data_IF_073524975565
#
_entry.id   IF_073524975565
#
_cell.length_a   1.000
_cell.length_b   1.000
_cell.length_c   1.000
_cell.angle_alpha   90.00
_cell.angle_beta   90.00
_cell.angle_gamma   90.00
#
_symmetry.space_group_name_H-M   'P 1'
#
loop_
_entity.id
_entity.type
_entity.pdbx_description
1 polymer ?
#
# COMPACT_ATOMS: atom_id res chain seq x y z
N UNK A 1 -9.38 19.26 -7.29
CA UNK A 1 -8.79 18.94 -6.67
C UNK A 1 -9.09 19.26 -5.19
N UNK A 2 -9.10 18.49 -4.20
CA UNK A 2 -9.10 18.83 -2.42
C UNK A 2 -8.03 19.43 -2.10
N UNK A 3 -7.58 20.63 -1.06
CA UNK A 3 -6.68 21.49 -1.20
C UNK A 3 -5.91 20.34 -0.28
N UNK A 4 -4.12 20.75 -0.61
CA UNK A 4 -3.34 20.31 0.07
C UNK A 4 -4.13 20.75 2.01
N UNK A 5 -4.45 19.76 2.73
CA UNK A 5 -4.55 20.54 4.09
C UNK A 5 -3.82 19.74 5.00
N UNK A 6 -2.35 20.24 5.01
CA UNK A 6 -1.99 19.65 6.37
C UNK A 6 -1.77 20.21 7.29
N UNK A 7 -3.39 19.98 7.86
CA UNK A 7 -3.37 20.36 8.76
C UNK A 7 -3.26 19.40 10.39
N UNK A 8 -1.98 19.33 10.39
CA UNK A 8 -1.44 18.46 11.64
C UNK A 8 -0.36 18.45 12.71
N UNK A 9 0.45 18.97 12.22
CA UNK A 9 1.68 19.10 13.00
C UNK A 9 1.66 19.99 14.23
N UNK A 10 0.88 21.14 14.18
CA UNK A 10 0.53 21.66 15.60
C UNK A 10 -0.51 21.13 16.32
N UNK A 11 -1.42 20.03 16.04
CA UNK A 11 -2.78 19.93 16.71
C UNK A 11 -2.49 18.37 17.34
N UNK A 12 -1.23 17.38 16.42
CA UNK A 12 -0.59 16.09 17.03
C UNK A 12 0.14 16.68 18.50
N UNK A 13 1.19 17.72 18.08
CA UNK A 13 2.19 17.73 19.30
C UNK A 13 1.31 18.63 20.70
N UNK A 14 0.44 18.99 20.40
CA UNK A 14 -0.12 19.78 20.97
C UNK A 14 -0.72 18.56 22.23
N UNK A 15 -1.96 17.91 21.57
CA UNK A 15 -2.31 16.27 22.17
C UNK A 15 -1.76 15.55 22.66
N UNK A 16 -0.58 15.03 22.11
CA UNK A 16 0.62 14.24 22.69
C UNK A 16 0.85 14.61 23.87
N UNK A 17 0.98 16.27 24.09
CA UNK A 17 1.66 16.90 25.31
C UNK A 17 0.57 17.23 26.08
N UNK A 18 -1.08 17.32 25.98
CA UNK A 18 -2.30 17.02 26.39
C UNK A 18 -2.59 15.16 27.13
N UNK A 19 -2.22 14.53 26.52
CA UNK A 19 -2.15 12.79 27.20
C UNK A 19 -1.34 12.50 28.04
N UNK A 20 0.06 13.17 27.13
CA UNK A 20 1.24 13.29 28.53
C UNK A 20 0.97 13.41 30.02
N UNK A 21 0.23 14.89 29.73
CA UNK A 21 -0.23 15.67 31.10
C UNK A 21 -1.25 15.35 31.93
N UNK A 22 -1.81 13.79 31.05
CA UNK A 22 -2.80 13.22 32.45
C UNK A 22 -4.22 13.91 32.22
N UNK A 23 -4.33 14.82 31.55
CA UNK A 23 -5.64 15.44 31.42
C UNK A 23 -6.96 14.43 30.85
N UNK A 24 -7.01 13.52 30.36
CA UNK A 24 -7.78 12.29 30.47
C UNK A 24 -7.47 10.94 30.93
N UNK A 25 -8.92 10.80 31.85
CA UNK A 25 -9.06 9.84 32.85
C UNK A 25 -9.83 8.47 31.80
N UNK A 26 -8.90 7.19 31.82
CA UNK A 26 -9.38 6.10 30.76
C UNK A 26 -8.06 5.80 30.56
N UNK A 27 -9.01 4.47 29.90
CA UNK A 27 -7.74 3.32 29.16
C UNK A 27 -7.52 3.99 27.79
N UNK A 28 -6.09 4.40 27.41
CA UNK A 28 -6.61 4.67 26.23
C UNK A 28 -6.44 4.25 25.19
N UNK A 29 -7.22 3.38 24.13
CA UNK A 29 -7.22 2.39 23.32
C UNK A 29 -6.45 3.24 21.96
N UNK A 30 -5.74 2.60 20.97
CA UNK A 30 -5.29 3.03 19.53
C UNK A 30 -5.62 1.71 19.11
N UNK A 31 -6.63 1.86 17.55
CA UNK A 31 -6.18 1.07 16.73
C UNK A 31 -5.80 1.34 15.30
N UNK A 32 -4.75 0.77 14.74
CA UNK A 32 -4.41 0.52 13.46
C UNK A 32 -4.86 0.00 12.54
N UNK A 33 -5.32 0.47 11.73
CA UNK A 33 -5.52 -0.74 10.39
C UNK A 33 -4.63 0.40 8.95
N UNK A 34 -4.13 -0.52 8.76
CA UNK A 34 -2.82 -0.63 7.39
C UNK A 34 -2.98 -1.85 6.54
N UNK A 35 -2.45 -1.59 5.49
CA UNK A 35 -2.28 -2.50 4.86
C UNK A 35 -1.29 -3.46 5.25
N UNK A 36 -0.72 -4.40 4.76
CA UNK A 36 -0.32 -5.46 5.25
C UNK A 36 1.17 -5.76 3.97
N UNK A 37 1.56 -4.99 3.23
CA UNK A 37 2.87 -4.94 2.51
C UNK A 37 4.07 -3.99 3.06
N UNK A 38 5.23 -3.59 2.60
CA UNK A 38 6.10 -3.02 3.11
C UNK A 38 5.87 -1.39 3.55
N UNK A 39 4.87 -0.52 2.75
CA UNK A 39 4.33 0.81 2.96
C UNK A 39 3.77 0.56 4.31
N UNK A 40 2.66 -0.01 4.54
CA UNK A 40 1.51 0.08 5.32
C UNK A 40 2.14 -0.77 7.00
N UNK A 41 2.96 -2.01 6.25
CA UNK A 41 3.82 -2.12 8.38
C UNK A 41 4.86 -1.39 8.39
N UNK A 42 5.39 -0.76 7.74
CA UNK A 42 6.17 1.09 8.44
C UNK A 42 5.50 1.59 8.77
N UNK A 43 4.52 2.19 8.24
CA UNK A 43 3.98 3.32 8.41
C UNK A 43 2.86 2.91 9.65
N UNK A 44 2.47 1.66 10.09
CA UNK A 44 2.53 0.59 11.43
C UNK A 44 3.10 1.09 12.20
N UNK A 45 4.26 0.29 12.51
CA UNK A 45 5.46 0.28 13.28
C UNK A 45 6.14 2.29 13.64
N UNK A 46 5.68 3.22 12.54
CA UNK A 46 6.21 4.37 13.06
C UNK A 46 5.16 4.86 13.88
N UNK A 47 3.71 4.56 13.33
CA UNK A 47 2.77 4.97 14.80
C UNK A 47 3.11 4.44 15.96
N UNK A 48 3.01 3.17 15.87
CA UNK A 48 2.75 2.24 16.84
C UNK A 48 4.33 2.68 17.96
N UNK A 49 5.87 3.09 17.39
CA UNK A 49 6.42 3.72 18.41
C UNK A 49 6.34 5.05 18.33
N UNK A 50 5.57 5.74 18.20
CA UNK A 50 5.57 7.23 18.56
C UNK A 50 4.46 7.54 19.39
N UNK A 51 3.75 6.10 19.35
CA UNK A 51 2.30 6.16 20.39
C UNK A 51 2.53 5.34 21.88
N UNK A 52 3.59 4.41 21.46
CA UNK A 52 3.68 3.25 22.37
C UNK A 52 4.06 3.98 24.23
N UNK A 53 4.79 4.80 24.51
CA UNK A 53 4.35 6.15 25.90
C UNK A 53 3.44 6.71 26.05
N UNK A 54 1.92 6.88 25.04
CA UNK A 54 0.76 8.04 25.01
C UNK A 54 -0.48 6.70 25.23
N UNK A 55 -0.69 5.79 24.33
CA UNK A 55 -1.49 4.97 24.37
C UNK A 55 -1.14 3.77 25.40
N UNK A 56 -2.03 3.42 26.15
CA UNK A 56 -2.21 1.81 27.12
C UNK A 56 -2.04 0.96 26.17
N UNK A 57 -2.71 0.72 25.18
CA UNK A 57 -3.02 -0.68 24.08
C UNK A 57 -3.17 0.09 23.24
N UNK A 58 -2.42 -0.52 21.80
CA UNK A 58 -1.84 -0.51 20.55
C UNK A 58 -2.64 -1.52 19.69
N UNK A 59 -3.24 -1.50 19.23
CA UNK A 59 -4.04 -2.95 18.51
C UNK A 59 -3.27 -2.66 16.86
N UNK A 60 -2.96 -3.62 16.22
CA UNK A 60 -2.69 -3.73 14.77
C UNK A 60 -3.43 -4.59 13.96
N UNK A 61 -4.39 -3.78 12.72
CA UNK A 61 -4.77 -5.39 12.13
C UNK A 61 -4.82 -4.63 10.50
N UNK A 62 -4.37 -5.59 9.92
CA UNK A 62 -3.86 -5.72 8.25
C UNK A 62 -5.42 -5.64 7.52
N UNK A 63 -5.39 -4.91 6.63
CA UNK A 63 -6.58 -4.72 5.96
C UNK A 63 -6.38 -4.69 4.41
N UNK A 64 -7.44 -4.54 3.26
CA UNK A 64 -6.96 -3.77 1.92
C UNK A 64 -8.51 -3.40 1.43
N UNK A 65 -8.45 -2.68 0.47
CA UNK A 65 -9.47 -1.75 -0.10
C UNK A 65 -10.56 -2.37 0.05
N UNK A 66 -10.83 -3.49 -0.47
CA UNK A 66 -11.94 -4.24 -0.31
C UNK A 66 -12.28 -4.89 1.01
N UNK A 67 -11.43 -4.95 2.03
CA UNK A 67 -11.99 -5.27 3.30
C UNK A 67 -12.36 -4.18 4.26
N UNK A 68 -11.62 -2.52 3.99
CA UNK A 68 -12.05 -1.74 5.08
C UNK A 68 -13.38 -1.63 5.70
N UNK A 69 -14.12 -1.57 4.76
CA UNK A 69 -15.57 -1.70 5.60
C UNK A 69 -15.82 -2.35 6.59
N UNK A 70 -15.74 -3.54 6.33
CA UNK A 70 -15.54 -5.06 7.61
C UNK A 70 -14.71 -4.59 8.62
N UNK A 71 -13.57 -4.85 8.10
CA UNK A 71 -12.80 -4.63 9.23
C UNK A 71 -12.61 -3.86 10.08
N UNK A 72 -13.16 -2.09 10.14
CA UNK A 72 -13.39 -0.48 10.26
C UNK A 72 -14.64 -1.51 11.71
N UNK A 73 -15.97 -1.95 11.16
CA UNK A 73 -16.77 -2.60 11.88
C UNK A 73 -16.43 -3.44 12.92
N UNK A 74 -15.61 -4.16 12.69
CA UNK A 74 -15.21 -5.22 13.68
C UNK A 74 -13.90 -4.55 14.87
N UNK A 75 -13.41 -4.41 14.56
CA UNK A 75 -11.98 -3.60 14.75
C UNK A 75 -11.77 -2.55 15.13
N UNK A 76 -12.05 -0.97 15.04
CA UNK A 76 -12.70 0.00 15.10
C UNK A 76 -12.50 0.60 16.66
N UNK A 77 -11.71 0.75 17.50
CA UNK A 77 -12.18 1.22 18.78
C UNK A 77 -10.79 2.26 19.43
N UNK A 78 -11.58 3.31 20.14
CA UNK A 78 -10.65 4.12 20.45
C UNK A 78 -10.30 5.11 19.40
N UNK A 79 -8.91 5.61 19.01
CA UNK A 79 -8.53 6.28 18.37
C UNK A 79 -8.28 5.13 17.19
N UNK A 80 -8.65 5.67 15.93
CA UNK A 80 -8.45 4.82 14.54
C UNK A 80 -7.27 5.72 13.51
N UNK A 81 -6.27 4.97 13.50
CA UNK A 81 -5.32 5.05 12.22
C UNK A 81 -5.88 4.16 11.13
N UNK A 82 -6.11 4.52 10.00
CA UNK A 82 -5.72 4.22 8.51
C UNK A 82 -5.25 4.26 7.76
N UNK A 83 -4.17 3.74 7.98
CA UNK A 83 -2.91 3.92 7.06
C UNK A 83 -2.49 2.89 5.71
N UNK A 84 -2.21 3.56 4.50
CA UNK A 84 -1.74 3.20 2.87
C UNK A 84 -3.19 1.89 2.71
N UNK A 85 -4.20 2.59 2.43
CA UNK A 85 -5.88 1.63 2.73
C UNK A 85 -6.25 2.27 1.39
N UNK A 86 -6.38 2.47 0.41
CA UNK A 86 -6.88 3.14 -0.64
C UNK A 86 -8.67 2.87 -0.32
N UNK A 87 -9.13 3.81 -0.36
CA UNK A 87 -11.06 4.23 -0.27
C UNK A 87 -11.20 2.88 -1.39
N UNK A 88 -12.19 2.11 -2.16
CA UNK A 88 -12.62 1.75 -3.35
C UNK A 88 -13.88 2.52 -3.69
N UNK A 89 -13.75 3.00 -5.27
CA UNK A 89 -14.64 4.09 -5.94
C UNK A 89 -15.86 3.40 -5.05
N UNK A 90 -16.52 2.55 -5.42
CA UNK A 90 -18.03 1.42 -5.27
C UNK A 90 -18.29 1.31 -3.71
N UNK A 91 -17.22 0.99 -2.71
CA UNK A 91 -17.43 1.40 -1.29
C UNK A 91 -17.58 2.06 -0.72
N UNK A 92 -16.65 3.65 -1.20
CA UNK A 92 -16.51 5.14 -0.57
C UNK A 92 -17.91 5.36 0.30
N UNK A 93 -19.04 5.48 -0.89
CA UNK A 93 -20.14 6.00 0.44
C UNK A 93 -20.44 5.09 1.61
N UNK A 94 -20.37 3.52 2.07
CA UNK A 94 -20.54 2.76 2.56
C UNK A 94 -19.76 3.39 3.91
N UNK A 95 -18.09 3.39 3.64
CA UNK A 95 -16.90 3.56 3.98
C UNK A 95 -17.15 5.34 4.93
N UNK A 96 -17.15 6.10 4.31
CA UNK A 96 -18.00 7.24 4.61
C UNK A 96 -18.90 7.59 5.40
N UNK A 97 -20.21 6.99 5.40
CA UNK A 97 -21.09 6.59 6.53
C UNK A 97 -20.70 6.13 7.47
N UNK A 98 -19.67 4.66 7.69
CA UNK A 98 -19.40 4.23 8.73
C UNK A 98 -18.51 5.36 9.58
N UNK A 99 -17.67 5.78 8.95
CA UNK A 99 -16.50 7.23 9.28
C UNK A 99 -17.55 7.72 10.22
N UNK A 100 -18.74 8.99 9.47
CA UNK A 100 -19.72 9.49 10.08
C UNK A 100 -20.12 9.10 11.82
N UNK A 101 -20.70 7.80 11.41
CA UNK A 101 -21.40 7.01 12.72
C UNK A 101 -20.26 6.91 13.58
N UNK A 102 -19.00 6.69 13.08
CA UNK A 102 -17.81 6.50 14.21
C UNK A 102 -17.66 7.64 15.21
N UNK A 103 -17.62 7.66 16.97
CA UNK A 103 -17.87 8.47 17.68
C UNK A 103 -16.11 9.00 17.94
N UNK A 104 -15.32 7.71 17.84
CA UNK A 104 -13.79 8.13 18.01
C UNK A 104 -13.09 9.25 16.66
N UNK A 105 -12.18 9.52 17.05
CA UNK A 105 -11.13 9.93 16.21
C UNK A 105 -11.01 8.96 15.20
N UNK A 106 -10.52 9.34 13.83
CA UNK A 106 -10.53 8.64 12.59
C UNK A 106 -9.02 9.65 12.48
N UNK A 107 -7.86 9.13 11.58
CA UNK A 107 -7.02 9.18 11.28
C UNK A 107 -6.22 8.69 9.92
N UNK A 108 -6.78 9.21 8.60
CA UNK A 108 -6.28 8.35 7.52
C UNK A 108 -5.23 9.29 6.63
N UNK A 109 -4.10 8.56 6.60
CA UNK A 109 -2.69 8.71 6.03
C UNK A 109 -2.73 7.89 4.73
N UNK A 110 -2.76 8.33 3.83
CA UNK A 110 -2.53 7.27 2.29
C UNK A 110 -2.25 8.50 1.68
N UNK A 111 -1.86 7.79 0.31
CA UNK A 111 -1.16 8.41 -0.70
C UNK A 111 -2.00 7.74 -2.16
N UNK A 112 -3.00 7.23 -1.81
CA UNK A 112 -3.37 6.73 -3.28
C UNK A 112 -4.66 8.01 -3.85
N UNK A 113 -4.94 7.86 -5.24
CA UNK A 113 -5.94 8.67 -5.34
C UNK A 113 -7.29 8.61 -4.74
N UNK A 114 -7.95 9.60 -4.22
CA UNK A 114 -9.13 9.17 -3.82
C UNK A 114 -10.11 9.05 -4.65
N UNK A 115 -11.53 8.33 -4.18
CA UNK A 115 -12.05 8.12 -5.20
C UNK A 115 -13.24 9.24 -5.12
N UNK A 116 -13.96 9.40 -6.75
CA UNK A 116 -14.58 10.64 -7.03
C UNK A 116 -15.27 11.31 -5.65
N UNK A 117 -16.05 10.53 -5.20
CA UNK A 117 -16.92 10.87 -4.07
C UNK A 117 -16.60 11.27 -2.85
N UNK A 118 -15.22 11.06 -2.61
CA UNK A 118 -14.79 11.47 -1.50
C UNK A 118 -14.98 13.17 -0.63
N UNK A 119 -15.74 12.68 -0.15
CA UNK A 119 -15.90 13.95 1.39
C UNK A 119 -16.26 13.25 2.66
N UNK A 120 -14.98 13.30 2.74
CA UNK A 120 -14.60 12.77 4.42
C UNK A 120 -15.15 13.50 6.03
N UNK A 121 -15.67 13.07 6.50
CA UNK A 121 -16.87 13.48 7.64
C UNK A 121 -15.79 14.47 8.56
N UNK A 122 -16.36 15.45 8.92
CA UNK A 122 -15.72 16.52 10.24
C UNK A 122 -14.44 15.61 11.20
N UNK A 123 -15.15 14.34 11.73
CA UNK A 123 -14.25 13.52 12.57
C UNK A 123 -12.89 12.79 12.15
N UNK A 124 -12.94 12.91 10.63
CA UNK A 124 -11.79 12.37 9.81
C UNK A 124 -10.79 13.60 9.76
N UNK A 125 -9.74 12.90 10.24
CA UNK A 125 -8.35 13.69 9.37
C UNK A 125 -7.57 13.26 8.87
N UNK A 126 -7.39 14.31 7.30
CA UNK A 126 -6.30 13.27 6.53
C UNK A 126 -5.44 14.10 6.45
N UNK A 127 -4.44 13.06 6.25
CA UNK A 127 -3.06 13.39 5.59
C UNK A 127 -2.51 12.51 4.77
N UNK A 128 -2.63 13.20 3.40
CA UNK A 128 -2.84 12.60 2.04
C UNK A 128 -2.09 13.16 0.99
N UNK A 129 -0.94 12.99 0.64
CA UNK A 129 -0.24 13.35 -0.67
C UNK A 129 -0.45 12.25 -1.59
N UNK A 130 -0.09 12.32 -3.28
CA UNK A 130 -0.06 11.51 -4.19
C UNK A 130 1.65 11.87 -4.36
N UNK A 131 2.65 10.93 -4.61
CA UNK A 131 3.81 10.77 -5.12
C UNK A 131 4.83 11.28 -3.54
N UNK A 132 4.02 10.77 -2.38
CA UNK A 132 4.81 10.30 -1.84
C UNK A 132 4.34 8.52 -1.00
N UNK A 133 5.19 8.11 -0.47
CA UNK A 133 4.70 6.72 0.61
C UNK A 133 3.68 7.31 1.36
N UNK A 134 2.78 5.93 2.14
CA UNK A 134 2.19 6.15 3.49
C UNK A 134 3.30 6.40 4.19
N UNK A 135 3.98 5.89 4.46
CA UNK A 135 5.46 5.43 5.31
C UNK A 135 6.33 6.76 5.70
N UNK A 136 6.55 7.47 4.68
CA UNK A 136 6.92 9.10 4.39
C UNK A 136 5.86 9.75 4.67
N UNK A 137 4.22 9.72 4.65
CA UNK A 137 3.42 10.98 5.11
C UNK A 137 3.46 10.28 6.74
N UNK A 138 3.41 9.16 7.29
CA UNK A 138 3.26 8.72 8.85
C UNK A 138 4.93 8.87 9.08
N UNK A 139 6.11 9.02 8.96
CA UNK A 139 6.93 9.71 9.58
C UNK A 139 7.25 11.19 9.65
N UNK A 140 6.46 11.99 8.81
CA UNK A 140 6.47 13.48 8.70
C UNK A 140 4.95 14.06 9.89
N UNK A 141 4.02 13.26 9.95
CA UNK A 141 2.81 13.21 10.83
C UNK A 141 2.90 13.12 12.45
N UNK A 142 4.10 11.95 12.73
CA UNK A 142 4.69 11.98 13.93
C UNK A 142 5.89 12.76 14.30
N UNK A 143 6.44 13.68 13.49
CA UNK A 143 7.75 14.25 13.36
C UNK A 143 8.14 15.30 14.88
N UNK A 144 9.04 14.71 15.43
CA UNK A 144 9.00 15.32 16.71
C UNK A 144 8.97 14.61 17.73
N UNK A 145 8.10 13.40 17.67
CA UNK A 145 7.55 12.26 18.43
C UNK A 145 8.79 10.74 18.57
N UNK A 146 9.43 11.24 17.37
CA UNK A 146 10.67 10.22 17.33
C UNK A 146 11.96 10.76 17.06
N UNK A 147 13.13 9.63 17.24
CA UNK A 147 14.37 10.10 16.96
C UNK A 147 14.37 10.24 15.25
N UNK A 148 15.42 10.96 15.03
CA UNK A 148 15.27 11.21 12.96
C UNK A 148 15.64 9.38 12.55
N UNK A 149 16.30 8.92 13.11
CA UNK A 149 17.33 7.71 13.03
C UNK A 149 15.79 6.86 12.50
N UNK A 150 14.36 7.00 12.52
CA UNK A 150 13.29 6.33 12.02
C UNK A 150 13.14 6.39 11.12
N UNK A 151 13.84 8.18 9.99
CA UNK A 151 13.88 7.95 8.68
C UNK A 151 13.68 6.57 7.96
N UNK A 152 14.69 5.81 8.33
CA UNK A 152 14.86 4.07 7.49
C UNK A 152 13.55 3.47 7.47
N UNK A 153 13.06 3.53 8.94
CA UNK A 153 11.93 2.60 8.87
C UNK A 153 10.89 2.67 7.71
N UNK A 154 10.89 4.41 7.53
CA UNK A 154 10.02 4.99 6.66
C UNK A 154 10.47 4.97 5.24
N UNK A 155 11.82 5.28 4.98
CA UNK A 155 12.20 4.97 3.78
C UNK A 155 12.62 3.30 3.25
N UNK A 156 12.14 2.34 3.97
CA UNK A 156 11.85 0.93 4.04
C UNK A 156 10.41 0.29 3.06
N UNK A 157 9.12 1.79 3.85
CA UNK A 157 8.27 1.45 2.88
C UNK A 157 8.54 1.85 1.83
N UNK A 158 8.93 3.41 1.65
CA UNK A 158 9.04 4.30 -0.01
C UNK A 158 9.78 3.31 -0.71
N UNK A 159 10.45 3.11 -0.71
CA UNK A 159 11.38 1.90 -1.68
C UNK A 159 10.74 0.45 -1.70
N UNK A 160 9.91 -0.08 -0.84
CA UNK A 160 8.94 -1.03 -1.18
C UNK A 160 7.82 -0.40 -2.05
N UNK A 161 7.20 0.42 -2.25
CA UNK A 161 6.27 1.04 -3.13
C UNK A 161 6.77 1.59 -4.07
N UNK A 162 8.59 1.91 -4.86
CA UNK A 162 8.86 2.33 -5.59
C UNK A 162 8.85 3.41 -5.70
N UNK A 163 8.56 4.28 -4.54
CA UNK A 163 8.30 5.71 -4.35
C UNK A 163 9.56 6.56 -4.11
N UNK A 164 10.96 5.86 -4.49
CA UNK A 164 11.94 6.04 -4.13
C UNK A 164 12.97 7.19 -4.57
N UNK A 165 12.32 8.21 -4.69
CA UNK A 165 12.81 9.50 -5.71
C UNK A 165 12.07 10.64 -5.49
N UNK A 166 11.17 10.93 -4.18
CA UNK A 166 11.04 12.25 -3.37
C UNK A 166 12.14 12.85 -3.12
N UNK A 167 11.91 14.37 -3.22
CA UNK A 167 13.00 15.10 -2.17
C UNK A 167 13.34 14.70 -0.99
N UNK A 168 12.20 14.10 0.08
CA UNK A 168 12.16 13.53 0.99
C UNK A 168 13.39 12.42 1.10
N UNK A 169 13.07 11.55 0.61
CA UNK A 169 13.89 10.43 0.63
C UNK A 169 15.17 10.51 -0.21
N UNK A 170 15.44 11.31 -1.22
CA UNK A 170 16.91 11.62 -1.71
C UNK A 170 17.28 12.46 -0.62
N UNK A 171 16.70 13.28 0.30
CA UNK A 171 17.88 13.69 1.68
C UNK A 171 17.80 12.60 2.43
N UNK A 172 16.71 12.08 2.90
CA UNK A 172 17.05 11.09 3.78
C UNK A 172 17.64 9.63 3.21
N UNK A 173 17.87 9.15 2.12
CA UNK A 173 18.84 8.52 1.31
C UNK A 173 20.39 9.60 1.90
N UNK A 174 20.42 10.52 1.69
CA UNK A 174 21.89 11.26 1.80
C UNK A 174 22.50 10.98 3.43
N UNK A 175 21.80 10.94 4.44
CA UNK A 175 21.89 10.72 5.62
C UNK A 175 22.39 8.99 5.57
N UNK A 176 21.71 8.15 4.84
CA UNK A 176 22.97 6.89 5.10
C UNK A 176 23.13 6.14 3.82
N UNK A 177 23.80 4.79 4.12
CA UNK A 177 24.61 4.15 2.89
C UNK A 177 23.44 3.30 2.22
N UNK A 178 23.03 3.70 1.19
CA UNK A 178 22.06 3.30 0.00
C UNK A 178 21.80 1.81 0.34
N UNK A 179 23.04 0.85 0.08
CA UNK A 179 23.40 -0.28 0.05
C UNK A 179 22.42 -0.82 1.21
N UNK A 180 22.97 -0.26 2.38
CA UNK A 180 22.51 -0.78 3.65
C UNK A 180 20.83 -1.03 3.51
N UNK A 181 19.92 0.36 3.14
CA UNK A 181 18.61 1.06 3.27
C UNK A 181 18.26 0.10 2.23
N UNK A 182 18.49 0.26 0.90
CA UNK A 182 18.02 -1.25 -0.18
C UNK A 182 18.20 -2.48 0.46
N UNK A 183 19.51 -3.16 0.92
CA UNK A 183 19.18 -4.35 1.55
C UNK A 183 18.07 -4.81 2.71
N UNK A 184 17.62 -3.93 3.20
CA UNK A 184 16.84 -3.68 4.59
C UNK A 184 15.61 -3.97 3.98
N UNK A 185 15.33 -2.99 2.79
CA UNK A 185 13.82 -2.83 2.39
C UNK A 185 13.56 -3.58 1.23
N UNK A 186 14.90 -4.43 0.62
CA UNK A 186 14.17 -5.82 0.22
C UNK A 186 14.31 -6.91 0.60
N UNK A 187 14.65 -7.15 2.26
CA UNK A 187 14.78 -8.18 2.80
C UNK A 187 12.72 -8.08 3.50
N UNK A 188 12.30 -6.75 3.98
CA UNK A 188 11.27 -6.40 4.44
C UNK A 188 10.35 -6.96 2.95
N UNK A 189 10.48 -6.36 2.36
CA UNK A 189 9.54 -6.50 0.87
C UNK A 189 9.39 -8.25 0.61
N UNK A 190 10.55 -8.70 0.46
CA UNK A 190 10.63 -10.09 0.25
C UNK A 190 10.32 -11.17 1.13
N UNK A 191 10.44 -11.06 2.31
CA UNK A 191 9.99 -11.58 3.66
C UNK A 191 8.28 -11.21 3.77
N UNK A 192 7.51 -9.87 3.90
CA UNK A 192 6.39 -10.06 3.38
C UNK A 192 5.50 -10.63 2.92
N UNK A 193 6.31 -10.33 1.45
CA UNK A 193 5.60 -10.95 0.29
C UNK A 193 5.38 -12.78 0.45
N UNK A 194 6.16 -13.10 1.29
CA UNK A 194 6.11 -15.10 1.40
C UNK A 194 6.03 -14.76 2.81
N UNK A 195 4.87 -13.56 3.28
CA UNK A 195 4.27 -14.21 4.84
C UNK A 195 2.95 -13.47 4.78
N UNK A 196 2.51 -13.30 3.20
CA UNK A 196 0.94 -12.71 2.92
C UNK A 196 -0.42 -12.85 3.54
N UNK A 197 -0.62 -13.70 4.32
CA UNK A 197 -1.63 -14.54 4.88
C UNK A 197 -1.38 -14.96 6.65
N UNK A 198 -0.29 -14.58 6.78
CA UNK A 198 0.04 -14.51 7.91
C UNK A 198 0.50 -13.28 8.82
N UNK A 199 -0.75 -12.84 9.37
CA UNK A 199 -1.08 -11.57 9.95
C UNK A 199 -0.09 -11.59 11.19
N UNK A 200 -0.22 -12.54 12.36
CA UNK A 200 0.51 -12.58 13.43
C UNK A 200 2.35 -12.35 13.15
N UNK A 201 2.35 -13.05 12.35
CA UNK A 201 4.08 -12.58 11.88
C UNK A 201 4.31 -11.41 11.26
N UNK A 202 3.18 -10.73 10.82
CA UNK A 202 3.29 -8.91 10.72
C UNK A 202 3.07 -8.47 11.74
N UNK A 203 2.29 -8.24 12.58
CA UNK A 203 2.17 -7.80 13.86
C UNK A 203 3.49 -7.94 14.53
N UNK A 204 4.16 -9.13 14.93
CA UNK A 204 5.74 -9.30 15.40
C UNK A 204 6.83 -8.02 14.43
N UNK A 205 6.26 -8.17 13.15
CA UNK A 205 7.58 -7.32 12.57
C UNK A 205 7.26 -5.86 12.35
N UNK A 206 5.60 -5.74 12.99
CA UNK A 206 5.35 -3.98 12.86
C UNK A 206 6.14 -3.76 14.55
N UNK A 207 6.06 -4.64 15.47
CA UNK A 207 6.57 -4.63 16.82
C UNK A 207 8.30 -4.24 16.81
N UNK A 208 8.79 -5.20 15.85
CA UNK A 208 10.13 -5.34 15.74
C UNK A 208 10.74 -4.05 15.35
N UNK A 209 9.83 -3.64 14.04
CA UNK A 209 10.44 -2.16 13.29
C UNK A 209 10.30 -1.03 14.57
N UNK A 210 8.70 -1.24 15.06
CA UNK A 210 8.36 -0.10 16.21
C UNK A 210 10.02 0.29 17.34
N UNK A 211 10.30 -0.77 17.06
CA UNK A 211 11.52 -0.76 18.07
C UNK A 211 13.12 -0.08 17.54
N UNK A 212 12.75 0.13 16.14
CA UNK A 212 13.78 0.17 14.92
C UNK A 212 14.66 -0.61 14.79
N UNK A 213 14.81 -1.68 14.88
CA UNK A 213 15.60 -2.75 14.59
C UNK A 213 15.60 -3.32 13.05
N UNK A 214 16.43 -3.16 12.32
CA UNK A 214 16.74 -3.48 11.16
C UNK A 214 15.84 -5.11 10.45
N UNK A 215 14.88 -4.88 9.44
CA UNK A 215 14.28 -6.02 8.64
C UNK A 215 15.15 -7.30 9.16
N UNK A 216 16.32 -7.75 8.63
CA UNK A 216 17.09 -8.46 8.72
C UNK A 216 17.67 -9.34 10.11
N UNK A 217 17.27 -8.16 11.20
CA UNK A 217 17.67 -8.73 12.17
C UNK A 217 16.37 -9.39 13.10
N UNK A 218 15.32 -10.16 11.96
CA UNK A 218 13.94 -10.47 12.34
C UNK A 218 14.43 -12.09 11.45
N UNK A 219 14.61 -13.19 12.13
CA UNK A 219 14.91 -14.69 11.67
C UNK A 219 14.22 -15.30 11.07
N UNK A 220 12.59 -14.61 11.21
CA UNK A 220 11.79 -15.59 10.46
C UNK A 220 11.78 -14.63 9.04
N UNK A 221 11.61 -13.22 9.33
CA UNK A 221 11.26 -12.46 7.88
C UNK A 221 12.68 -12.80 6.79
N UNK A 222 13.74 -12.47 7.28
CA UNK A 222 14.72 -12.58 6.93
C UNK A 222 14.85 -14.51 6.02
N UNK A 223 14.36 -15.57 6.92
CA UNK A 223 14.58 -16.40 6.32
C UNK A 223 13.12 -16.72 5.32
N UNK A 224 12.05 -16.16 5.42
CA UNK A 224 11.03 -16.01 3.92
C UNK A 224 11.71 -15.22 3.06
N UNK A 225 12.47 -13.93 3.04
CA UNK A 225 12.56 -13.45 2.47
C UNK A 225 14.17 -13.91 1.61
N UNK A 226 15.15 -14.77 1.70
CA UNK A 226 15.98 -15.48 1.29
C UNK A 226 14.95 -16.40 0.31
N UNK A 227 13.87 -17.37 0.49
CA UNK A 227 13.13 -18.17 0.03
C UNK A 227 12.62 -17.63 -1.23
N UNK A 228 11.80 -16.04 -0.77
CA UNK A 228 11.03 -15.54 -1.87
C UNK A 228 11.87 -15.03 -2.95
N UNK A 229 13.17 -14.96 -2.12
CA UNK A 229 14.31 -14.59 -3.57
C UNK A 229 14.34 -15.36 -4.71
N UNK A 230 14.41 -16.69 -4.12
CA UNK A 230 14.87 -17.91 -4.95
C UNK A 230 13.45 -18.06 -5.57
N UNK A 231 12.17 -18.09 -5.15
CA UNK A 231 11.18 -17.77 -5.78
C UNK A 231 10.96 -16.86 -7.27
N UNK A 232 11.18 -15.93 -6.73
CA UNK A 232 11.27 -14.50 -8.02
C UNK A 232 12.44 -14.75 -9.15
N UNK A 233 13.86 -15.55 -8.79
CA UNK A 233 14.67 -15.79 -9.46
C UNK A 233 13.72 -17.44 -10.95
N UNK A 234 12.80 -17.79 -10.12
CA UNK A 234 12.36 -19.34 -10.65
C UNK A 234 11.74 -18.59 -11.92
N UNK A 235 10.69 -17.50 -11.24
CA UNK A 235 9.21 -16.73 -11.85
C UNK A 235 10.25 -15.74 -12.41
N UNK A 236 11.63 -15.71 -12.70
CA UNK A 236 12.27 -14.78 -13.47
C UNK A 236 12.69 -15.84 -14.91
N UNK A 237 13.12 -16.98 -14.93
CA UNK A 237 13.17 -17.88 -15.64
C UNK A 237 11.83 -18.59 -16.41
N UNK A 238 10.57 -18.55 -15.99
CA UNK A 238 9.53 -18.91 -15.80
C UNK A 238 8.82 -18.16 -17.61
N UNK A 239 8.93 -16.52 -16.88
CA UNK A 239 7.70 -15.39 -17.26
C UNK A 239 8.44 -15.79 -19.04
N UNK A 240 9.21 -15.93 -19.41
CA UNK A 240 9.53 -15.78 -21.20
C UNK A 240 9.27 -16.95 -21.54
N UNK A 241 9.17 -18.57 -21.31
CA UNK A 241 8.47 -19.68 -21.82
C UNK A 241 7.18 -19.64 -21.80
N UNK A 242 6.59 -18.84 -21.34
CA UNK A 242 4.69 -18.66 -20.46
C UNK A 242 4.18 -17.34 -20.95
N UNK A 243 5.05 -16.32 -21.56
CA UNK A 243 4.00 -14.87 -21.52
C UNK A 243 3.13 -14.97 -23.40
N UNK A 244 2.36 -14.67 -23.26
CA UNK A 244 1.45 -14.24 -24.33
C UNK A 244 1.21 -12.96 -24.72
N UNK A 245 2.04 -11.96 -26.18
CA UNK A 245 2.09 -10.97 -26.17
C UNK A 245 0.75 -10.97 -27.32
N UNK A 246 -0.15 -9.68 -27.26
CA UNK A 246 -1.38 -9.33 -27.93
C UNK A 246 -1.30 -7.81 -27.80
N UNK A 247 -0.57 -7.23 -29.58
CA UNK A 247 -0.61 -5.82 -29.42
C UNK A 247 0.41 -5.52 -28.74
N UNK A 248 0.48 -4.80 -27.86
CA UNK A 248 0.48 -3.41 -26.92
C UNK A 248 0.79 -4.17 -25.40
N UNK A 249 0.03 -5.20 -25.05
CA UNK A 249 0.06 -5.37 -24.17
C UNK A 249 0.58 -7.34 -24.12
N UNK A 250 1.33 -7.82 -22.59
CA UNK A 250 1.76 -8.94 -22.73
C UNK A 250 0.67 -9.57 -21.47
N UNK A 251 1.01 -11.06 -21.51
CA UNK A 251 0.44 -11.63 -20.28
C UNK A 251 0.95 -12.87 -19.91
N UNK A 252 1.14 -13.59 -18.98
CA UNK A 252 1.19 -14.56 -18.13
C UNK A 252 -0.10 -15.08 -17.29
N UNK A 253 -0.17 -16.51 -17.66
CA UNK A 253 -1.40 -16.76 -17.03
C UNK A 253 -0.79 -18.12 -15.79
N UNK A 254 -1.16 -17.71 -14.54
CA UNK A 254 -0.90 -18.91 -13.37
C UNK A 254 0.52 -19.07 -12.84
N UNK A 255 0.98 -17.71 -13.05
CA UNK A 255 2.67 -17.98 -12.76
C UNK A 255 2.77 -18.51 -11.27
N UNK A 256 4.07 -18.78 -11.38
CA UNK A 256 4.60 -19.53 -10.28
C UNK A 256 5.30 -18.86 -9.06
N UNK A 257 4.33 -17.42 -8.53
CA UNK A 257 4.97 -16.14 -7.97
C UNK A 257 4.09 -15.25 -7.74
N UNK A 258 4.62 -14.28 -7.40
CA UNK A 258 3.71 -13.14 -6.60
C UNK A 258 2.98 -12.54 -8.37
N UNK A 259 1.83 -11.51 -8.75
CA UNK A 259 1.22 -11.81 -10.06
C UNK A 259 2.01 -10.05 -10.15
N UNK A 260 2.53 -9.50 -9.22
CA UNK A 260 2.94 -7.89 -9.65
C UNK A 260 4.10 -8.07 -10.33
N UNK A 261 5.26 -9.30 -9.80
CA UNK A 261 6.46 -8.93 -10.11
C UNK A 261 6.03 -9.95 -11.68
N UNK A 262 5.59 -11.10 -11.45
CA UNK A 262 5.21 -11.79 -12.84
C UNK A 262 4.66 -10.32 -13.84
N UNK A 263 3.65 -9.93 -13.89
CA UNK A 263 3.35 -8.65 -14.56
C UNK A 263 4.21 -7.69 -15.00
N UNK A 264 5.68 -6.97 -14.07
CA UNK A 264 6.22 -6.34 -14.66
C UNK A 264 7.39 -7.47 -15.29
N UNK A 265 7.45 -8.89 -14.94
CA UNK A 265 8.92 -9.14 -16.04
C UNK A 265 7.63 -9.57 -17.36
N UNK A 266 6.46 -9.85 -17.57
CA UNK A 266 6.08 -9.86 -18.94
C UNK A 266 6.24 -8.72 -19.50
N UNK A 267 5.74 -7.26 -18.78
CA UNK A 267 6.11 -5.89 -19.49
C UNK A 267 7.83 -5.73 -20.15
N UNK A 268 8.28 -6.10 -18.94
CA UNK A 268 9.93 -5.98 -19.38
C UNK A 268 10.48 -7.05 -20.51
N UNK A 269 10.31 -8.58 -20.54
CA UNK A 269 10.63 -9.24 -21.27
C UNK A 269 10.03 -8.97 -22.76
N UNK A 270 8.74 -8.78 -22.54
CA UNK A 270 7.87 -8.78 -24.01
C UNK A 270 8.23 -7.78 -24.87
N UNK A 271 9.00 -6.03 -23.85
CA UNK A 271 8.69 -5.30 -24.38
C UNK A 271 8.22 -4.27 -24.48
N UNK A 272 6.84 -4.31 -23.70
CA UNK A 272 5.73 -3.65 -24.26
C UNK A 272 5.13 -2.70 -23.23
N UNK A 273 4.00 -1.50 -23.69
CA UNK A 273 3.92 -0.53 -22.47
C UNK A 273 2.77 -1.15 -21.35
N UNK A 274 2.45 -2.27 -21.52
CA UNK A 274 1.71 -2.37 -20.41
C UNK A 274 1.89 -4.51 -20.13
N UNK A 275 2.13 -5.11 -19.06
CA UNK A 275 2.15 -6.57 -18.64
C UNK A 275 1.21 -6.42 -17.76
N UNK A 276 0.55 -7.75 -17.75
CA UNK A 276 -0.60 -8.61 -16.86
C UNK A 276 -0.02 -9.45 -16.71
N UNK A 277 -0.55 -10.00 -15.20
CA UNK A 277 -0.49 -11.42 -14.66
C UNK A 277 -1.88 -11.35 -13.96
N UNK A 278 -1.92 -12.87 -14.43
CA UNK A 278 -3.97 -13.22 -13.97
C UNK A 278 -3.35 -14.44 -13.11
N UNK A 279 -4.25 -14.36 -12.23
CA UNK A 279 -4.69 -15.88 -11.40
C UNK A 279 -6.00 -16.24 -11.50
N UNK A 280 -5.77 -17.56 -11.80
CA UNK A 280 -7.40 -18.16 -11.62
C UNK A 280 -8.32 -18.16 -10.53
N UNK A 281 -9.30 -17.94 -9.83
CA UNK A 281 -9.89 -18.44 -9.13
C UNK A 281 -11.43 -18.80 -9.64
N UNK A 282 -11.62 -20.18 -9.49
CA UNK A 282 -13.14 -20.37 -9.65
C UNK A 282 -13.50 -19.54 -11.23
N UNK A 283 -14.42 -19.00 -11.21
CA UNK A 283 -14.99 -18.62 -12.39
C UNK A 283 -14.81 -17.11 -12.58
N UNK A 284 -13.75 -16.23 -11.60
CA UNK A 284 -12.71 -15.05 -12.11
C UNK A 284 -11.83 -15.36 -12.46
N UNK A 285 -10.84 -14.41 -12.61
CA UNK A 285 -9.48 -13.96 -12.52
C UNK A 285 -9.20 -12.61 -11.34
N UNK A 286 -8.07 -12.98 -10.67
CA UNK A 286 -7.36 -11.86 -10.05
C UNK A 286 -6.31 -11.69 -10.84
N UNK A 287 -6.19 -10.08 -11.18
CA UNK A 287 -4.92 -9.30 -12.16
C UNK A 287 -4.51 -8.63 -11.44
N UNK A 288 -3.21 -8.39 -12.04
CA UNK A 288 -2.12 -7.10 -11.84
C UNK A 288 -1.67 -6.61 -12.70
N UNK A 289 -1.32 -5.40 -13.29
CA UNK A 289 -1.20 -4.71 -14.30
C UNK A 289 -0.17 -3.64 -13.98
N UNK A 290 0.49 -3.88 -15.08
CA UNK A 290 2.06 -2.83 -14.35
C UNK A 290 2.17 -2.10 -16.20
N UNK A 291 2.57 -0.67 -15.90
CA UNK A 291 2.55 -0.20 -17.28
C UNK A 291 3.77 0.64 -17.17
N UNK A 292 4.15 1.18 -18.31
CA UNK A 292 5.39 2.52 -18.71
C UNK A 292 4.48 3.67 -19.27
N UNK A 293 4.76 4.79 -18.92
CA UNK A 293 3.99 6.03 -19.67
C UNK A 293 2.43 6.11 -19.97
N UNK A 294 1.81 5.00 -18.90
CA UNK A 294 0.29 4.79 -19.74
C UNK A 294 -0.64 4.66 -18.02
N UNK A 295 -1.22 5.62 -17.82
CA UNK A 295 -2.29 5.62 -16.52
C UNK A 295 -3.30 4.13 -16.50
N UNK A 296 -2.97 3.71 -15.93
CA UNK A 296 -3.88 2.48 -15.81
C UNK A 296 -5.18 2.42 -14.83
N UNK A 297 -5.09 3.61 -13.46
CA UNK A 297 -5.96 3.65 -13.27
C UNK A 297 -6.97 4.72 -13.84
N UNK A 298 -6.62 5.74 -14.63
CA UNK A 298 -7.72 6.18 -15.50
C UNK A 298 -8.33 5.05 -16.00
N UNK A 299 -7.97 4.49 -16.79
CA UNK A 299 -8.25 2.92 -17.15
C UNK A 299 -9.40 2.62 -16.81
N UNK A 300 -8.64 2.18 -16.15
CA UNK A 300 -9.55 0.99 -14.96
C UNK A 300 -10.75 1.46 -14.04
N UNK A 301 -10.31 2.63 -13.60
CA UNK A 301 -11.47 3.27 -12.85
C UNK A 301 -12.80 3.29 -14.02
N UNK A 302 -12.76 3.78 -15.54
CA UNK A 302 -14.36 3.61 -16.46
C UNK A 302 -13.94 2.57 -16.71
N UNK A 303 -13.24 1.58 -17.27
CA UNK A 303 -13.38 0.32 -17.19
C UNK A 303 -14.59 -1.27 -15.65
N UNK A 304 -14.10 -0.57 -14.47
CA UNK A 304 -14.79 -1.02 -13.38
C UNK A 304 -16.24 -0.08 -13.38
N UNK A 305 -16.53 1.19 -13.44
CA UNK A 305 -17.70 1.65 -13.44
C UNK A 305 -18.22 1.00 -14.59
N UNK A 306 -18.09 0.85 -15.73
CA UNK A 306 -18.88 0.12 -17.32
C UNK A 306 -19.35 -1.13 -16.47
N UNK A 307 -18.35 -2.03 -15.97
CA UNK A 307 -18.58 -3.16 -16.35
C UNK A 307 -18.92 -3.45 -14.40
N UNK A 308 -19.23 -3.08 -13.62
CA UNK A 308 -19.23 -3.10 -12.38
C UNK A 308 -18.65 -4.22 -11.69
N UNK A 309 -17.06 -4.21 -11.67
CA UNK A 309 -15.94 -5.18 -11.58
C UNK A 309 -14.60 -4.48 -10.92
N UNK A 310 -14.50 -4.63 -9.68
CA UNK A 310 -13.45 -4.23 -8.70
C UNK A 310 -12.52 -3.93 -9.39
N UNK A 311 -11.69 -2.89 -9.76
CA UNK A 311 -10.42 -2.46 -10.27
C UNK A 311 -9.76 -0.98 -10.03
N UNK A 312 -8.50 -0.74 -9.91
CA UNK A 312 -8.05 0.09 -9.25
C UNK A 312 -6.64 0.41 -9.22
N UNK A 313 -6.10 1.67 -8.76
CA UNK A 313 -4.90 1.31 -8.06
C UNK A 313 -4.01 2.79 -8.69
N UNK A 314 -2.57 2.67 -8.88
CA UNK A 314 -1.72 3.69 -8.74
C UNK A 314 -1.49 3.62 -10.54
N UNK A 315 -0.93 5.27 -11.27
CA UNK A 315 -0.83 4.94 -12.50
C UNK A 315 -0.36 4.07 -13.18
N UNK A 316 0.90 3.59 -12.57
CA UNK A 316 1.98 2.59 -13.06
C UNK A 316 1.51 1.29 -12.61
N UNK A 317 0.75 0.82 -11.88
CA UNK A 317 0.16 -0.31 -10.76
C UNK A 317 -0.92 -0.51 -10.40
N UNK A 318 -1.62 -1.54 -11.24
CA UNK A 318 -3.26 -1.83 -10.63
C UNK A 318 -3.74 -2.88 -10.55
N UNK A 319 -4.85 -3.21 -10.30
CA UNK A 319 -5.45 -4.53 -10.07
C UNK A 319 -6.98 -4.53 -10.50
N UNK A 320 -7.08 -5.76 -10.76
CA UNK A 320 -8.84 -5.99 -11.01
C UNK A 320 -8.93 -7.72 -10.93
N UNK A 321 -10.51 -7.43 -10.25
CA UNK A 321 -11.11 -8.95 -9.98
C UNK A 321 -12.24 -8.63 -11.14
N UNK A 322 -12.22 -9.40 -12.35
CA UNK A 322 -13.20 -9.92 -13.26
C UNK A 322 -13.44 -11.04 -13.54
N UNK A 323 -14.93 -11.80 -13.93
CA UNK A 323 -15.60 -12.65 -14.60
C UNK A 323 -14.35 -12.97 -15.92
N UNK A 324 -14.18 -14.42 -16.19
CA UNK A 324 -13.04 -14.56 -17.12
C UNK A 324 -13.80 -14.33 -18.07
N UNK A 325 -14.99 -14.21 -19.14
CA UNK A 325 -15.34 -13.62 -20.18
C UNK A 325 -15.21 -12.62 -20.44
N UNK A 326 -14.92 -11.49 -19.27
CA UNK A 326 -14.69 -9.88 -19.87
C UNK A 326 -13.02 -9.73 -19.77
N UNK A 327 -12.36 -10.92 -19.83
CA UNK A 327 -10.75 -10.90 -20.31
C UNK A 327 -10.30 -10.32 -21.10
N UNK A 328 -11.16 -11.05 -22.15
CA UNK A 328 -11.39 -10.50 -23.37
C UNK A 328 -11.48 -9.21 -23.90
N UNK A 329 -12.58 -8.75 -23.52
CA UNK A 329 -13.26 -7.15 -23.45
C UNK A 329 -12.29 -6.32 -22.75
N UNK A 330 -11.28 -6.44 -21.86
CA UNK A 330 -10.08 -5.58 -21.30
C UNK A 330 -8.92 -5.63 -22.21
N UNK A 331 -8.26 -6.99 -22.75
CA UNK A 331 -7.62 -6.53 -23.94
C UNK A 331 -7.69 -5.83 -25.17
N UNK A 332 -8.78 -6.25 -25.34
CA UNK A 332 -9.36 -5.50 -26.55
C UNK A 332 -9.53 -3.73 -26.13
N UNK A 333 -10.24 -3.36 -25.13
CA UNK A 333 -10.13 -2.13 -24.79
C UNK A 333 -9.20 -1.46 -24.12
N UNK A 334 -7.65 -2.15 -23.59
CA UNK A 334 -6.59 -1.53 -23.19
C UNK A 334 -5.50 -1.39 -24.69
N UNK A 335 -5.89 -2.20 -25.10
CA UNK A 335 -4.71 -2.15 -26.95
C UNK A 335 -5.59 -1.12 -27.63
N UNK A 336 -6.57 -0.59 -27.26
CA UNK A 336 -7.72 0.10 -28.09
C UNK A 336 -6.64 1.53 -27.94
N UNK A 337 -6.98 1.65 -26.47
CA UNK A 337 -6.52 2.93 -25.01
C UNK A 337 -5.19 3.51 -25.33
N UNK A 338 -4.55 2.21 -25.84
CA UNK A 338 -2.66 2.40 -26.08
C UNK A 338 -2.68 3.07 -27.19
N UNK A 339 -3.02 2.34 -28.60
CA UNK A 339 -2.68 3.06 -29.62
C UNK A 339 -3.36 4.28 -29.72
N UNK A 340 -4.74 4.57 -29.33
CA UNK A 340 -5.20 6.30 -28.96
C UNK A 340 -4.23 7.30 -28.29
N UNK A 341 -3.52 6.83 -27.36
CA UNK A 341 -2.64 7.33 -26.77
C UNK A 341 -1.27 7.81 -27.19
N UNK A 342 -0.90 7.11 -28.77
CA UNK A 342 0.45 7.04 -29.84
C UNK A 342 1.17 6.32 -29.67
N UNK A 343 1.06 4.95 -28.48
CA UNK A 343 2.17 4.17 -28.28
C UNK A 343 2.51 3.34 -29.50
N UNK A 344 4.16 3.16 -29.57
CA UNK A 344 4.32 2.47 -30.86
C UNK A 344 4.14 1.18 -30.93
N UNK A 345 3.40 0.12 -31.80
CA UNK A 345 2.92 -1.12 -31.85
C UNK A 345 4.45 -2.01 -31.90
#
# INVERSE_FOLDING_TARGET
>A
MPPERAVGRGFESHRARSLLSGELVGCMRMTILAHGDSDGVCSAALLKAAYSGIYDQIDVYFTHPAGLLGDFKEYAKGDVYIVDVAIDEWAAPEILRAFEEYRGRIVYIDHHPPPSSFSPPPNVEIFHKLGAAASELAFRYVEGLLPETYDRVALYGAIGDYLDNTDWVEEALGRWDKRVIYFEAGVLSQGLEGARRLHDLKRDIVRHLSENKPPSSHEELLARAIEQSRQNERLAQWVPNNIVREGLVAYVIDPPGPLGLAATLAKGTAKVPVGIALETRKDIYVLSLRSSGFDLNEFLRDFSRRYRVPAGGHPSAAGARLPKDLFKTLLNELNYSLRRKGFPS
#
